data_IF_113677149962
#
_entry.id   IF_113677149962
#
_cell.length_a   1.000
_cell.length_b   1.000
_cell.length_c   1.000
_cell.angle_alpha   90.00
_cell.angle_beta   90.00
_cell.angle_gamma   90.00
#
_symmetry.space_group_name_H-M   'P 1'
#
loop_
_entity.id
_entity.type
_entity.pdbx_description
1 polymer ?
#
# COMPACT_ATOMS: atom_id res chain seq x y z
N UNK A 1 -11.15 -20.55 -16.27
CA UNK A 1 -9.66 -21.03 -16.22
C UNK A 1 -8.93 -20.54 -15.49
N UNK A 2 -7.37 -21.46 -15.39
CA UNK A 2 -6.40 -20.64 -14.25
C UNK A 2 -6.42 -19.07 -14.69
N UNK A 3 -6.13 -18.58 -13.72
CA UNK A 3 -5.19 -17.07 -13.70
C UNK A 3 -4.02 -17.01 -14.31
N UNK A 4 -3.27 -17.58 -14.68
CA UNK A 4 -2.11 -18.14 -15.28
C UNK A 4 -2.26 -17.98 -17.07
N UNK A 5 -3.31 -18.70 -17.29
CA UNK A 5 -4.00 -18.88 -18.45
C UNK A 5 -4.61 -17.90 -19.35
N UNK A 6 -5.48 -17.39 -18.64
CA UNK A 6 -5.94 -15.98 -18.63
C UNK A 6 -5.43 -14.90 -18.88
N UNK A 7 -4.15 -14.87 -18.29
CA UNK A 7 -3.35 -13.64 -18.26
C UNK A 7 -2.49 -14.00 -19.56
N UNK A 8 -1.83 -15.21 -20.02
CA UNK A 8 -0.95 -15.13 -21.31
C UNK A 8 -1.86 -15.11 -22.31
N UNK A 9 -4.05 -15.47 -21.85
CA UNK A 9 -4.81 -15.39 -23.28
C UNK A 9 -4.85 -13.56 -23.41
N UNK A 10 -4.84 -12.81 -22.42
CA UNK A 10 -5.23 -11.58 -22.13
C UNK A 10 -3.70 -10.95 -22.71
N UNK A 11 -2.77 -11.29 -22.64
CA UNK A 11 -1.24 -11.07 -23.26
C UNK A 11 -1.15 -11.03 -24.91
N UNK A 12 -1.55 -12.07 -25.28
CA UNK A 12 -1.79 -12.57 -26.73
C UNK A 12 -2.78 -11.97 -27.77
N UNK A 13 -3.62 -11.38 -26.71
CA UNK A 13 -5.01 -10.99 -27.77
C UNK A 13 -4.71 -8.99 -27.68
N UNK A 14 -3.85 -8.52 -26.59
CA UNK A 14 -3.04 -7.26 -27.04
C UNK A 14 -2.03 -7.26 -28.20
N UNK A 15 -1.41 -8.28 -27.82
CA UNK A 15 0.18 -8.53 -29.28
C UNK A 15 -0.63 -8.64 -30.26
N UNK A 16 -1.65 -9.27 -30.81
CA UNK A 16 -2.43 -9.73 -31.80
C UNK A 16 -3.34 -7.94 -32.53
N UNK A 17 -3.81 -7.73 -31.70
CA UNK A 17 -4.59 -6.31 -31.86
C UNK A 17 -3.77 -5.02 -32.57
N UNK A 18 -2.07 -5.32 -31.72
CA UNK A 18 -1.25 -4.41 -31.91
C UNK A 18 -0.20 -5.03 -33.55
N UNK A 19 -0.67 -6.19 -33.65
CA UNK A 19 0.10 -6.50 -34.87
C UNK A 19 -0.90 -6.30 -36.34
N UNK A 20 -2.48 -6.09 -35.93
CA UNK A 20 -3.64 -6.27 -36.87
C UNK A 20 -3.34 -5.34 -37.65
N UNK A 21 -3.19 -5.14 -39.03
CA UNK A 21 -3.41 -3.99 -39.99
C UNK A 21 -4.48 -3.53 -40.10
N UNK A 22 -5.39 -4.42 -39.89
CA UNK A 22 -6.86 -3.63 -40.24
C UNK A 22 -7.88 -3.51 -38.76
N UNK A 23 -8.44 -2.02 -39.03
CA UNK A 23 -8.77 -1.83 -37.89
C UNK A 23 -9.90 -2.53 -37.38
N UNK A 24 -11.17 -3.31 -37.90
CA UNK A 24 -11.71 -4.29 -37.97
C UNK A 24 -11.11 -5.26 -37.11
N UNK A 25 -10.10 -6.05 -37.23
CA UNK A 25 -9.51 -7.36 -37.13
C UNK A 25 -8.84 -6.52 -35.27
N UNK A 26 -8.49 -5.83 -35.70
CA UNK A 26 -7.66 -4.66 -34.39
C UNK A 26 -8.52 -4.69 -33.46
N UNK A 27 -9.81 -4.28 -33.72
CA UNK A 27 -11.07 -4.27 -32.35
C UNK A 27 -11.48 -5.47 -32.34
N UNK A 28 -11.53 -6.81 -33.29
CA UNK A 28 -11.99 -7.73 -32.65
C UNK A 28 -10.88 -8.42 -31.34
N UNK A 29 -9.59 -8.45 -31.46
CA UNK A 29 -8.75 -8.45 -30.60
C UNK A 29 -8.52 -7.81 -29.31
N UNK A 30 -9.36 -6.51 -29.34
CA UNK A 30 -9.17 -5.70 -28.15
C UNK A 30 -10.97 -6.12 -27.42
N UNK A 31 -11.82 -6.76 -27.75
CA UNK A 31 -12.94 -7.09 -27.80
C UNK A 31 -12.71 -8.33 -26.80
N UNK A 32 -11.69 -9.56 -27.40
CA UNK A 32 -11.29 -10.56 -26.92
C UNK A 32 -10.36 -10.21 -25.27
N UNK A 33 -9.52 -9.25 -25.50
CA UNK A 33 -8.76 -9.03 -24.53
C UNK A 33 -9.58 -8.04 -23.22
N UNK A 34 -9.99 -7.48 -23.67
CA UNK A 34 -11.53 -7.21 -22.45
C UNK A 34 -12.08 -8.23 -22.23
N UNK A 35 -12.92 -8.66 -22.37
CA UNK A 35 -13.21 -10.31 -21.79
C UNK A 35 -12.23 -10.68 -20.55
N UNK A 36 -11.52 -10.84 -21.22
CA UNK A 36 -10.11 -11.58 -20.52
C UNK A 36 -9.90 -11.01 -19.18
N UNK A 37 -10.19 -9.64 -19.62
CA UNK A 37 -9.79 -8.69 -18.34
C UNK A 37 -10.78 -9.04 -16.89
N UNK A 38 -12.23 -8.63 -17.62
CA UNK A 38 -12.76 -8.98 -16.87
C UNK A 38 -13.33 -10.59 -15.78
N UNK A 39 -12.89 -11.16 -16.74
CA UNK A 39 -12.62 -12.79 -15.90
C UNK A 39 -11.44 -12.96 -15.26
N UNK A 40 -10.53 -12.21 -15.49
CA UNK A 40 -9.11 -11.82 -15.07
C UNK A 40 -9.65 -11.31 -12.93
N UNK A 41 -10.91 -10.23 -13.33
CA UNK A 41 -10.96 -9.49 -12.24
C UNK A 41 -11.82 -10.58 -11.41
N UNK A 42 -12.72 -11.08 -11.95
CA UNK A 42 -14.05 -12.40 -11.08
C UNK A 42 -12.97 -13.25 -10.57
N UNK A 43 -11.54 -13.52 -11.16
CA UNK A 43 -11.08 -14.87 -10.40
C UNK A 43 -10.36 -13.78 -9.07
N UNK A 44 -9.99 -12.60 -8.93
CA UNK A 44 -9.14 -11.53 -8.53
C UNK A 44 -9.67 -11.37 -7.20
N UNK A 45 -11.12 -10.89 -7.30
CA UNK A 45 -12.31 -10.77 -6.12
C UNK A 45 -12.49 -12.22 -5.10
N UNK A 46 -11.68 -12.38 -3.70
CA UNK A 46 -12.16 -13.09 -2.98
C UNK A 46 -13.69 -12.52 -2.81
N UNK A 47 -14.54 -13.52 -2.34
CA UNK A 47 -15.77 -13.48 -2.07
C UNK A 47 -16.33 -12.98 -0.89
N UNK A 48 -15.20 -12.48 0.17
CA UNK A 48 -15.35 -11.59 1.28
C UNK A 48 -14.40 -10.40 1.66
N UNK A 49 -14.16 -9.86 0.27
CA UNK A 49 -13.61 -8.37 1.10
C UNK A 49 -14.81 -7.15 0.79
N UNK A 50 -15.20 -6.90 1.12
CA UNK A 50 -15.95 -5.58 1.17
C UNK A 50 -14.61 -4.42 1.77
N UNK A 51 -14.86 -3.50 0.53
CA UNK A 51 -13.68 -2.44 0.74
C UNK A 51 -14.87 -1.05 1.78
N UNK A 52 -14.10 -0.98 2.92
CA UNK A 52 -15.25 0.22 3.53
C UNK A 52 -14.70 1.75 2.96
N UNK A 53 -15.87 1.73 1.72
CA UNK A 53 -15.58 3.27 0.94
C UNK A 53 -15.53 4.15 2.19
N UNK A 54 -14.28 5.49 1.47
CA UNK A 54 -13.64 6.52 2.25
C UNK A 54 -15.04 7.24 2.29
N UNK A 55 -15.76 8.02 2.76
CA UNK A 55 -16.83 8.90 2.47
C UNK A 55 -16.21 10.11 3.19
N UNK A 56 -15.04 10.88 2.84
CA UNK A 56 -13.80 11.81 3.31
C UNK A 56 -13.34 12.15 1.99
N UNK A 57 -13.74 12.79 0.54
CA UNK A 57 -13.43 13.60 -0.49
C UNK A 57 -14.21 14.61 -0.25
N UNK A 58 -13.78 16.11 0.12
CA UNK A 58 -14.47 17.24 -0.60
C UNK A 58 -14.66 17.53 -1.76
N UNK A 59 -15.87 17.82 -2.07
CA UNK A 59 -16.42 18.38 -3.44
C UNK A 59 -15.93 19.69 -3.91
N UNK A 60 -15.02 19.60 -4.98
CA UNK A 60 -14.58 20.74 -5.77
C UNK A 60 -13.11 20.27 -6.66
N UNK A 61 -12.73 19.08 -6.71
CA UNK A 61 -11.85 18.34 -7.44
C UNK A 61 -12.17 17.55 -8.16
N UNK A 62 -13.09 18.11 -10.03
CA UNK A 62 -12.63 16.99 -11.13
C UNK A 62 -11.53 16.53 -11.57
N UNK A 63 -10.75 15.52 -11.07
CA UNK A 63 -9.70 14.76 -11.58
C UNK A 63 -9.94 14.32 -12.74
N UNK A 64 -9.42 14.67 -14.16
CA UNK A 64 -9.48 14.05 -15.35
C UNK A 64 -8.06 12.96 -15.25
N UNK A 65 -8.36 11.82 -15.48
CA UNK A 65 -7.07 10.74 -14.98
C UNK A 65 -7.47 9.65 -14.43
N UNK A 66 -8.70 9.80 -13.26
CA UNK A 66 -9.15 9.06 -12.46
C UNK A 66 -9.36 7.28 -12.99
N UNK A 67 -8.58 6.47 -13.57
CA UNK A 67 -9.10 4.91 -13.26
C UNK A 67 -9.35 4.96 -11.90
N UNK A 68 -10.22 4.19 -11.48
CA UNK A 68 -10.75 4.40 -10.13
C UNK A 68 -9.51 3.30 -9.19
N UNK A 69 -9.82 4.26 -7.93
CA UNK A 69 -8.69 2.94 -7.01
C UNK A 69 -7.30 3.92 -6.66
N UNK A 70 -6.87 4.91 -7.50
CA UNK A 70 -5.98 5.77 -6.54
C UNK A 70 -5.58 7.13 -7.09
N UNK A 71 -5.24 7.93 -6.21
CA UNK A 71 -4.55 9.57 -6.08
C UNK A 71 -3.76 9.35 -5.53
N UNK A 72 -2.74 9.33 -6.02
CA UNK A 72 -1.24 9.50 -5.43
C UNK A 72 -0.78 10.76 -6.53
N UNK A 73 -0.90 11.96 -5.10
CA UNK A 73 0.55 13.11 -5.28
C UNK A 73 0.84 13.49 -6.84
N UNK A 74 0.47 15.05 -6.83
CA UNK A 74 0.95 15.77 -7.72
C UNK A 74 2.92 16.21 -7.91
N UNK A 75 3.33 15.61 -9.07
CA UNK A 75 4.77 15.52 -8.73
C UNK A 75 4.83 17.58 -9.48
N UNK A 76 5.67 18.11 -9.06
CA UNK A 76 6.28 19.52 -9.33
C UNK A 76 6.53 20.12 -10.53
N UNK A 77 6.53 20.77 -11.65
CA UNK A 77 7.08 21.43 -12.50
C UNK A 77 7.43 21.12 -13.93
N UNK A 78 7.47 22.10 -14.74
CA UNK A 78 7.78 22.22 -15.61
C UNK A 78 8.16 21.34 -16.89
N UNK A 79 7.40 21.77 -18.04
CA UNK A 79 7.05 21.38 -19.59
C UNK A 79 8.76 21.60 -20.36
N UNK A 80 9.93 21.75 -19.45
CA UNK A 80 11.29 22.26 -20.05
C UNK A 80 12.01 20.45 -20.32
N UNK A 81 11.08 19.19 -19.93
CA UNK A 81 11.81 17.85 -19.79
C UNK A 81 12.48 17.25 -20.93
N UNK A 82 11.65 17.74 -22.06
CA UNK A 82 11.38 17.29 -23.43
C UNK A 82 12.89 17.17 -24.13
N UNK A 83 14.07 18.13 -24.03
CA UNK A 83 15.48 18.08 -24.68
C UNK A 83 16.58 17.40 -23.65
N UNK A 84 15.93 16.95 -22.70
CA UNK A 84 17.28 15.58 -22.04
C UNK A 84 17.35 14.48 -22.41
N UNK A 85 17.05 13.68 -23.46
CA UNK A 85 16.55 12.33 -23.85
C UNK A 85 18.12 12.06 -23.48
N UNK A 86 18.73 12.55 -23.10
CA UNK A 86 20.37 11.77 -22.74
C UNK A 86 20.78 10.92 -21.36
N UNK A 87 19.70 10.34 -20.88
CA UNK A 87 20.16 8.96 -19.94
C UNK A 87 20.88 9.77 -18.51
N UNK A 88 20.46 10.72 -17.83
CA UNK A 88 20.64 11.39 -16.29
C UNK A 88 19.66 10.96 -15.93
N UNK A 89 19.73 9.36 -15.23
CA UNK A 89 19.11 9.10 -14.10
C UNK A 89 19.47 10.32 -13.44
N UNK A 90 18.55 10.52 -12.43
CA UNK A 90 18.53 11.90 -11.60
C UNK A 90 18.59 11.03 -10.18
N UNK A 91 20.24 11.13 -9.36
CA UNK A 91 20.08 10.36 -8.71
C UNK A 91 19.24 10.79 -7.66
N UNK A 92 18.32 9.47 -6.84
CA UNK A 92 17.30 10.00 -6.36
C UNK A 92 17.88 10.99 -5.11
N UNK A 93 16.70 11.79 -4.93
CA UNK A 93 17.48 12.72 -4.10
C UNK A 93 17.20 12.16 -2.50
N UNK A 94 18.72 12.62 -1.75
CA UNK A 94 18.60 11.77 -0.80
C UNK A 94 17.80 12.25 0.35
N UNK A 95 16.71 11.86 0.73
CA UNK A 95 15.70 12.41 1.02
C UNK A 95 16.49 12.36 2.70
N UNK A 96 16.99 13.53 3.12
CA UNK A 96 17.72 13.66 4.73
C UNK A 96 17.00 12.37 5.25
N UNK A 97 17.35 11.42 5.63
CA UNK A 97 17.09 10.42 6.53
C UNK A 97 16.46 10.97 7.55
N UNK A 98 15.27 10.57 7.59
CA UNK A 98 14.41 11.14 8.80
C UNK A 98 15.11 10.06 10.01
N UNK A 99 15.70 10.86 11.22
CA UNK A 99 16.58 9.66 12.28
C UNK A 99 15.61 9.23 12.62
N UNK A 100 15.52 7.92 12.48
CA UNK A 100 14.62 6.71 13.04
C UNK A 100 15.46 6.81 14.24
N UNK A 101 14.32 7.53 15.13
CA UNK A 101 15.04 7.85 16.42
C UNK A 101 14.21 6.45 17.33
N UNK A 102 14.68 5.55 17.29
CA UNK A 102 14.26 4.27 18.22
C UNK A 102 14.03 5.08 19.69
N UNK A 103 12.89 5.55 20.01
CA UNK A 103 12.56 5.45 21.36
C UNK A 103 12.21 4.08 22.13
N UNK A 104 13.28 3.44 22.51
CA UNK A 104 12.72 2.53 23.37
C UNK A 104 11.86 2.49 24.64
N UNK A 105 11.23 1.91 24.69
CA UNK A 105 9.73 2.47 25.59
C UNK A 105 10.45 2.03 27.18
N UNK A 106 10.29 2.99 28.18
CA UNK A 106 11.24 2.67 29.51
C UNK A 106 10.69 1.44 30.03
N UNK A 107 11.20 0.49 30.72
CA UNK A 107 11.34 -0.70 31.32
C UNK A 107 11.42 -0.97 32.74
N UNK A 108 10.46 -0.93 33.40
CA UNK A 108 10.29 -0.71 35.06
C UNK A 108 10.43 -2.29 35.36
N UNK A 109 11.28 -2.82 36.25
CA UNK A 109 11.82 -3.45 37.08
C UNK A 109 10.63 -3.55 38.53
N UNK A 110 10.35 -4.67 38.71
CA UNK A 110 9.43 -4.74 40.06
C UNK A 110 9.46 -6.67 40.66
N UNK A 111 11.06 -7.11 41.07
CA UNK A 111 10.89 -8.30 41.57
C UNK A 111 11.42 -9.09 40.46
N UNK A 112 10.23 -10.04 39.65
CA UNK A 112 10.83 -10.88 38.65
C UNK A 112 9.58 -10.27 37.17
N UNK A 113 8.70 -9.38 38.23
CA UNK A 113 7.94 -8.59 36.82
C UNK A 113 8.58 -7.50 35.72
N UNK A 114 8.06 -7.13 34.94
CA UNK A 114 8.86 -6.01 33.57
C UNK A 114 7.39 -5.05 33.61
N UNK A 115 7.57 -3.69 33.52
CA UNK A 115 6.47 -2.71 33.44
C UNK A 115 6.91 -2.18 32.49
N UNK A 116 5.89 -1.51 31.49
CA UNK A 116 6.02 -0.44 30.83
C UNK A 116 5.69 1.32 30.91
N UNK A 117 4.68 1.06 31.69
CA UNK A 117 4.62 2.28 32.81
C UNK A 117 4.94 2.18 34.11
N UNK A 118 5.41 3.37 34.66
CA UNK A 118 5.47 3.84 35.83
C UNK A 118 4.76 3.82 36.87
N UNK A 119 3.57 3.90 36.50
CA UNK A 119 2.44 3.90 37.71
C UNK A 119 2.08 2.71 37.90
N UNK A 120 2.40 1.36 36.92
CA UNK A 120 2.06 0.30 37.49
C UNK A 120 3.33 -0.16 38.49
N UNK A 121 4.24 -0.12 37.67
CA UNK A 121 5.78 -0.40 38.52
C UNK A 121 5.62 -0.04 40.33
N UNK A 122 5.27 1.31 40.77
CA UNK A 122 5.19 1.84 41.52
C UNK A 122 4.12 1.12 42.35
N UNK A 123 2.56 1.32 42.05
CA UNK A 123 1.66 0.63 42.34
C UNK A 123 2.37 -1.08 43.08
N UNK A 124 2.99 -1.95 41.71
CA UNK A 124 3.23 -3.07 42.44
C UNK A 124 3.79 -3.28 43.31
N UNK A 125 5.19 -2.23 43.32
CA UNK A 125 6.51 -2.13 44.34
C UNK A 125 5.30 -1.61 45.49
N UNK A 126 4.69 -1.14 45.62
CA UNK A 126 3.80 -1.03 46.94
C UNK A 126 3.23 -2.21 47.09
N UNK A 127 2.68 -2.86 47.01
CA UNK A 127 2.25 -4.37 47.13
C UNK A 127 3.54 -5.32 47.60
N UNK A 128 4.35 -5.45 46.81
CA UNK A 128 5.07 -6.18 47.41
C UNK A 128 6.21 -5.89 48.82
N UNK A 129 6.24 -4.64 49.14
CA UNK A 129 6.48 -3.57 50.40
C UNK A 129 5.22 -4.40 51.70
N UNK A 130 4.05 -4.32 51.33
CA UNK A 130 2.77 -4.41 52.24
C UNK A 130 2.76 -6.32 52.81
N UNK A 131 3.14 -6.92 51.46
CA UNK A 131 3.49 -8.34 51.57
C UNK A 131 4.52 -8.53 52.40
N UNK A 132 5.54 -8.20 51.91
CA UNK A 132 6.80 -8.65 52.59
C UNK A 132 6.47 -7.94 54.15
N UNK A 133 5.77 -6.78 54.41
CA UNK A 133 5.62 -6.23 55.88
C UNK A 133 4.84 -7.48 57.07
N UNK A 134 3.92 -8.21 55.77
CA UNK A 134 2.97 -9.04 56.68
C UNK A 134 3.66 -10.63 56.81
N UNK A 135 4.87 -10.96 56.12
CA UNK A 135 5.57 -11.59 56.28
C UNK A 135 6.35 -12.04 57.32
N UNK A 136 6.92 -10.87 57.95
CA UNK A 136 7.80 -10.51 58.90
C UNK A 136 6.71 -10.57 60.43
N UNK A 137 5.75 -10.75 60.37
CA UNK A 137 5.02 -11.16 61.63
C UNK A 137 4.50 -12.45 62.30
#
# INVERSE_FOLDING_TARGET
MDLNVLLHAHQLAVMRAKGAGDDESRQIHFDKAAQYAEDIGALRIPPNRTVALLSSVARGTLSYGSYAWDSLQKPPSSLDAWENEGGAISRPRATPVAESRLTLPSQYFVGSAVFSDLSLAVAEHARQRQAAMQSDE
#
